data_IF_182404946415
#
_entry.id   IF_182404946415
#
_cell.length_a   1.000
_cell.length_b   1.000
_cell.length_c   1.000
_cell.angle_alpha   90.00
_cell.angle_beta   90.00
_cell.angle_gamma   90.00
#
_symmetry.space_group_name_H-M   'P 1'
#
loop_
_entity.id
_entity.type
_entity.pdbx_description
1 polymer ?
#
# COMPACT_ATOMS: atom_id res chain seq x y z
N UNK A 1 -3.42 -15.79 -25.70
CA UNK A 1 -3.93 -16.25 -24.59
C UNK A 1 -3.55 -15.97 -23.31
N UNK A 2 -2.29 -16.77 -23.35
CA UNK A 2 -1.26 -16.89 -22.15
C UNK A 2 -0.44 -15.73 -21.66
N UNK A 3 0.30 -14.82 -22.27
CA UNK A 3 0.93 -13.30 -22.42
C UNK A 3 0.34 -12.48 -21.58
N UNK A 4 -0.95 -12.78 -21.55
CA UNK A 4 -1.91 -11.34 -21.03
C UNK A 4 -2.16 -11.46 -19.90
N UNK A 5 -2.10 -12.68 -18.86
CA UNK A 5 -2.51 -12.89 -17.54
C UNK A 5 -1.77 -13.43 -16.76
N UNK A 6 0.10 -13.52 -18.22
CA UNK A 6 1.41 -13.54 -16.71
C UNK A 6 1.66 -12.19 -16.58
N UNK A 7 1.30 -11.23 -17.39
CA UNK A 7 1.76 -9.86 -16.99
C UNK A 7 0.80 -9.16 -16.05
N UNK A 8 -0.60 -9.43 -16.33
CA UNK A 8 -1.63 -9.53 -15.12
C UNK A 8 -1.05 -10.06 -13.70
N UNK A 9 -0.57 -10.99 -13.66
CA UNK A 9 -0.13 -11.59 -12.03
C UNK A 9 1.16 -11.08 -11.76
N UNK A 10 2.48 -10.63 -12.70
CA UNK A 10 3.25 -10.16 -11.96
C UNK A 10 3.00 -8.71 -11.86
N UNK A 11 2.18 -7.50 -12.35
CA UNK A 11 1.45 -6.48 -12.14
C UNK A 11 0.88 -6.70 -10.30
N UNK A 12 0.15 -7.68 -10.19
CA UNK A 12 -0.49 -7.67 -8.80
C UNK A 12 0.58 -8.58 -8.09
N UNK A 13 1.53 -9.01 -8.27
CA UNK A 13 2.27 -9.42 -7.15
C UNK A 13 3.20 -8.25 -6.86
N UNK A 14 3.74 -7.06 -7.79
CA UNK A 14 4.26 -5.67 -7.53
C UNK A 14 3.48 -5.10 -6.47
N UNK A 15 2.14 -4.97 -6.74
CA UNK A 15 1.16 -4.23 -5.93
C UNK A 15 0.84 -4.72 -4.60
N UNK A 16 0.83 -5.90 -4.82
CA UNK A 16 1.34 -6.68 -3.27
C UNK A 16 2.66 -6.51 -2.44
N UNK A 17 3.43 -6.40 -3.05
CA UNK A 17 4.75 -6.23 -2.44
C UNK A 17 4.74 -4.97 -1.92
N UNK A 18 4.24 -3.82 -2.51
CA UNK A 18 4.26 -2.36 -2.51
C UNK A 18 3.39 -1.84 -1.39
N UNK A 19 1.91 -2.59 -1.44
CA UNK A 19 0.56 -2.90 -0.22
C UNK A 19 1.73 -3.28 1.01
N UNK A 20 2.17 -4.48 1.21
CA UNK A 20 2.64 -4.89 2.09
C UNK A 20 3.73 -3.74 3.02
N UNK A 21 4.88 -3.40 2.28
CA UNK A 21 5.51 -2.46 2.60
C UNK A 21 4.74 -1.65 2.99
N UNK A 22 4.15 -0.69 1.90
CA UNK A 22 3.91 0.85 2.52
C UNK A 22 3.21 0.58 3.96
N UNK A 23 2.31 -0.23 3.79
CA UNK A 23 1.35 -0.41 5.38
C UNK A 23 2.09 -0.89 6.15
N UNK A 24 3.34 -1.76 6.26
CA UNK A 24 4.36 -1.79 7.41
C UNK A 24 4.65 -0.88 8.21
N UNK A 25 5.46 0.16 6.84
CA UNK A 25 6.17 1.06 7.65
C UNK A 25 5.06 2.31 8.45
N UNK A 26 3.33 2.71 7.47
CA UNK A 26 2.53 3.58 7.79
C UNK A 26 2.54 2.80 9.89
N UNK A 27 2.34 1.35 10.03
CA UNK A 27 2.15 0.87 11.08
C UNK A 27 3.23 0.89 11.72
N UNK A 28 4.22 0.45 11.58
CA UNK A 28 5.41 1.19 12.17
C UNK A 28 5.99 2.69 12.87
N UNK A 29 5.81 4.19 12.19
CA UNK A 29 5.81 5.10 12.26
C UNK A 29 4.47 5.38 13.13
N UNK A 30 3.29 5.16 13.09
CA UNK A 30 2.47 5.46 13.76
C UNK A 30 2.56 4.66 15.58
N UNK A 31 3.18 3.59 15.60
CA UNK A 31 3.32 2.92 17.08
C UNK A 31 4.82 3.89 17.37
N UNK A 32 5.36 4.28 16.82
CA UNK A 32 6.49 5.24 17.05
C UNK A 32 5.88 6.49 18.06
N UNK A 33 5.08 7.02 16.77
CA UNK A 33 4.20 8.03 17.38
C UNK A 33 3.54 7.94 18.61
N UNK A 34 3.03 7.01 19.12
CA UNK A 34 2.33 6.88 20.24
C UNK A 34 3.26 5.98 21.22
N UNK A 35 4.35 5.60 21.00
CA UNK A 35 5.92 5.31 22.09
C UNK A 35 6.18 7.24 22.33
N UNK A 36 6.50 7.47 21.22
CA UNK A 36 6.80 9.35 21.64
C UNK A 36 5.95 10.09 22.64
N UNK A 37 4.51 10.04 22.51
CA UNK A 37 3.32 10.35 23.01
C UNK A 37 3.00 9.96 24.52
N UNK A 38 3.57 9.11 24.85
CA UNK A 38 3.42 8.13 26.13
C UNK A 38 4.78 8.72 26.87
N UNK A 39 5.60 8.81 26.31
CA UNK A 39 7.35 9.18 26.83
C UNK A 39 6.95 10.46 26.92
N UNK A 40 5.68 11.61 26.63
CA UNK A 40 5.82 13.24 26.23
C UNK A 40 7.13 13.74 25.61
N UNK A 41 7.62 12.72 24.90
CA UNK A 41 8.27 13.55 23.36
C UNK A 41 7.57 13.96 22.41
N UNK A 42 6.84 15.19 22.69
CA UNK A 42 6.06 15.69 21.63
C UNK A 42 7.05 16.08 20.03
N UNK A 43 8.62 16.42 20.31
CA UNK A 43 9.04 16.55 18.87
C UNK A 43 9.54 15.51 18.35
N UNK A 44 9.55 14.60 19.05
CA UNK A 44 9.42 12.94 18.30
C UNK A 44 8.53 12.65 17.50
N UNK A 45 7.37 12.64 18.67
CA UNK A 45 5.67 12.24 17.57
C UNK A 45 5.47 13.01 17.26
N UNK A 46 5.96 14.46 16.77
CA UNK A 46 5.65 15.39 15.57
C UNK A 46 5.98 14.84 14.09
N UNK A 47 7.38 14.39 14.65
CA UNK A 47 9.01 13.68 13.23
C UNK A 47 7.82 12.33 13.01
N UNK A 48 7.55 11.61 13.86
CA UNK A 48 7.35 10.29 13.50
C UNK A 48 5.73 10.64 12.94
N UNK A 49 4.75 11.34 13.12
CA UNK A 49 3.71 11.71 12.86
C UNK A 49 3.70 11.79 11.36
N UNK A 50 4.46 12.87 10.92
CA UNK A 50 5.04 13.40 9.68
C UNK A 50 5.19 12.18 8.46
N UNK A 51 6.12 11.71 9.44
CA UNK A 51 6.82 10.25 8.36
C UNK A 51 5.78 9.26 7.97
N UNK A 52 4.61 8.87 9.51
CA UNK A 52 3.62 8.47 9.18
C UNK A 52 2.34 8.48 8.15
N UNK A 53 2.09 10.16 7.91
CA UNK A 53 1.78 10.84 7.00
C UNK A 53 2.27 10.55 5.42
N UNK A 54 3.27 10.19 5.13
CA UNK A 54 4.57 10.25 4.02
C UNK A 54 4.23 8.53 3.65
N UNK A 55 4.12 7.77 5.15
CA UNK A 55 3.70 6.39 4.21
C UNK A 55 2.66 6.16 3.82
N UNK A 56 1.58 7.11 4.33
CA UNK A 56 -0.33 7.06 3.88
C UNK A 56 0.09 7.68 2.55
N UNK A 57 0.37 8.90 2.48
CA UNK A 57 0.25 9.12 1.10
C UNK A 57 0.98 8.38 0.08
N UNK A 58 2.37 7.12 0.15
CA UNK A 58 2.74 6.54 -0.66
C UNK A 58 1.80 5.37 -1.30
N UNK A 59 1.14 4.96 -0.54
CA UNK A 59 -0.45 4.31 -0.73
C UNK A 59 -0.82 4.82 -1.67
N UNK A 60 -0.38 4.02 -3.34
CA UNK A 60 -1.33 4.78 -4.51
C UNK A 60 -2.97 3.93 -4.38
N UNK A 61 -3.62 4.83 -3.77
CA UNK A 61 -4.76 3.50 -4.03
C UNK A 61 -5.60 3.87 -5.25
N UNK A 62 -5.13 4.70 -6.17
CA UNK A 62 -5.71 4.56 -7.66
C UNK A 62 -5.16 3.69 -8.89
N UNK A 63 -3.59 3.27 -7.84
CA UNK A 63 -3.05 2.40 -9.09
C UNK A 63 -4.03 1.01 -8.50
N UNK A 64 -4.16 0.71 -7.29
CA UNK A 64 -4.84 -0.59 -6.82
C UNK A 64 -6.53 -0.37 -7.29
N UNK A 65 -7.15 0.69 -7.75
CA UNK A 65 -8.31 0.60 -8.06
C UNK A 65 -8.31 0.43 -9.77
N UNK A 66 -7.22 0.81 -10.34
CA UNK A 66 -7.52 0.47 -11.68
C UNK A 66 -6.83 -1.05 -12.04
N UNK A 67 -5.68 -1.86 -11.39
CA UNK A 67 -5.46 -2.88 -11.36
C UNK A 67 -6.67 -4.27 -10.57
N UNK A 68 -7.48 -3.28 -9.72
CA UNK A 68 -8.64 -4.09 -9.69
C UNK A 68 -9.43 -4.76 -10.68
N UNK A 69 -9.76 -3.03 -11.35
CA UNK A 69 -10.48 -2.79 -12.44
C UNK A 69 -10.48 -3.71 -13.67
N UNK A 70 -8.85 -3.78 -14.13
CA UNK A 70 -8.41 -4.58 -15.17
C UNK A 70 -8.58 -6.19 -15.15
N UNK A 71 -8.18 -6.48 -13.89
CA UNK A 71 -8.39 -8.07 -13.74
C UNK A 71 -9.84 -8.53 -13.56
N UNK A 72 -11.17 -7.88 -12.80
CA UNK A 72 -12.18 -8.04 -12.74
C UNK A 72 -13.02 -8.15 -14.31
N UNK A 73 -12.06 -7.24 -15.43
CA UNK A 73 -12.45 -7.23 -17.33
C UNK A 73 -12.44 -8.83 -17.48
N UNK A 74 -10.98 -8.42 -17.68
CA UNK A 74 -9.82 -10.08 -17.79
C UNK A 74 -10.66 -11.47 -17.37
N UNK A 75 -11.04 -11.66 -15.82
CA UNK A 75 -11.52 -12.78 -15.69
C UNK A 75 -13.34 -12.61 -16.14
N UNK A 76 -13.68 -11.53 -16.59
CA UNK A 76 -15.46 -11.63 -16.83
C UNK A 76 -15.28 -11.99 -18.53
N UNK A 77 -14.10 -12.03 -19.44
CA UNK A 77 -13.88 -12.79 -20.39
C UNK A 77 -13.34 -14.10 -20.53
N UNK A 78 -12.68 -14.32 -19.88
CA UNK A 78 -12.27 -15.97 -19.63
C UNK A 78 -13.96 -16.55 -18.88
N UNK A 79 -14.63 -16.12 -18.34
CA UNK A 79 -15.53 -16.74 -18.23
C UNK A 79 -17.19 -16.98 -19.33
N UNK A 80 -16.72 -16.35 -20.04
CA UNK A 80 -17.52 -16.30 -21.54
C UNK A 80 -17.33 -17.42 -22.47
#
# INVERSE_FOLDING_TARGET
MSYNLDSIIEGLEHLKQNLESDTNYAVYWLSETIDFLNNEDFMMALWSFDNYQKALNAINTSKIQQSSELLREKLAQIMK
#
